data_IF_873378583343
#
_entry.id   IF_873378583343
#
_cell.length_a   1.000
_cell.length_b   1.000
_cell.length_c   1.000
_cell.angle_alpha   90.00
_cell.angle_beta   90.00
_cell.angle_gamma   90.00
#
_symmetry.space_group_name_H-M   'P 1'
#
loop_
_entity.id
_entity.type
_entity.pdbx_description
1 polymer ?
#
# COMPACT_ATOMS: atom_id res chain seq x y z
N UNK A 1 -4.81 -14.96 2.88
CA UNK A 1 -6.21 -14.46 3.21
C UNK A 1 -6.63 -12.70 3.24
N UNK A 2 -5.57 -12.35 3.86
CA UNK A 2 -5.77 -11.02 4.20
C UNK A 2 -5.50 -10.01 3.24
N UNK A 3 -4.29 -10.72 1.98
CA UNK A 3 -4.02 -10.16 0.48
C UNK A 3 -5.47 -9.78 -0.48
N UNK A 4 -6.01 -10.84 -0.15
CA UNK A 4 -7.23 -10.85 -0.96
C UNK A 4 -8.34 -10.09 -0.52
N UNK A 5 -8.60 -10.11 0.66
CA UNK A 5 -9.37 -9.34 1.54
C UNK A 5 -9.25 -7.95 0.94
N UNK A 6 -7.81 -7.26 0.76
CA UNK A 6 -7.15 -5.97 0.26
C UNK A 6 -7.66 -5.64 -0.77
N UNK A 7 -7.29 -6.87 -1.61
CA UNK A 7 -7.72 -6.36 -3.40
C UNK A 7 -9.42 -6.68 -3.59
N UNK A 8 -9.94 -7.37 -2.64
CA UNK A 8 -11.88 -6.83 -2.82
C UNK A 8 -12.58 -5.84 -2.10
N UNK A 9 -11.36 -5.13 -1.10
CA UNK A 9 -11.84 -3.80 -1.00
C UNK A 9 -11.61 -2.71 -1.65
N UNK A 10 -10.62 -2.65 -2.12
CA UNK A 10 -9.63 -1.64 -3.54
C UNK A 10 -10.94 -1.57 -4.44
N UNK A 11 -11.09 -2.45 -4.62
CA UNK A 11 -12.55 -3.23 -6.05
C UNK A 11 -13.76 -2.22 -5.42
N UNK A 12 -14.04 -2.52 -4.50
CA UNK A 12 -15.48 -1.67 -3.47
C UNK A 12 -14.95 -0.18 -3.50
N UNK A 13 -14.40 0.09 -2.83
CA UNK A 13 -13.80 1.45 -3.30
C UNK A 13 -13.86 2.12 -4.58
N UNK A 14 -13.74 1.46 -5.65
CA UNK A 14 -13.39 2.13 -6.94
C UNK A 14 -14.89 1.78 -7.63
N UNK A 15 -15.12 0.49 -7.32
CA UNK A 15 -16.42 1.04 -7.42
C UNK A 15 -17.90 1.90 -7.19
N UNK A 16 -17.44 2.37 -6.05
CA UNK A 16 -18.15 3.37 -5.37
C UNK A 16 -17.86 4.75 -5.59
N UNK A 17 -16.77 4.80 -6.82
CA UNK A 17 -16.20 6.12 -7.68
C UNK A 17 -14.99 6.93 -6.48
N UNK A 18 -14.70 6.33 -5.64
CA UNK A 18 -13.09 6.36 -4.72
C UNK A 18 -11.88 6.62 -5.44
N UNK A 19 -11.28 7.67 -5.84
CA UNK A 19 -10.07 7.75 -6.51
C UNK A 19 -9.09 6.43 -5.38
N UNK A 20 -8.25 5.44 -5.72
CA UNK A 20 -7.99 4.33 -4.99
C UNK A 20 -6.46 3.84 -5.97
N UNK A 21 -5.25 4.00 -5.21
CA UNK A 21 -4.28 3.17 -5.73
C UNK A 21 -4.30 2.16 -4.99
N UNK A 22 -4.08 0.67 -5.71
CA UNK A 22 -3.66 -1.06 -4.81
C UNK A 22 -2.62 -1.24 -5.15
N UNK A 23 -1.67 -1.08 -4.37
CA UNK A 23 0.04 -2.07 -4.88
C UNK A 23 -0.30 -3.89 -3.79
N UNK A 24 0.11 -4.66 -4.52
CA UNK A 24 0.27 -5.79 -3.55
C UNK A 24 2.17 -5.93 -3.68
N UNK A 25 2.45 -6.02 -2.13
CA UNK A 25 3.92 -6.16 -2.59
C UNK A 25 4.01 -7.74 -2.20
N UNK A 26 4.72 -8.56 -3.03
CA UNK A 26 4.25 -10.33 -3.75
C UNK A 26 5.61 -10.79 -2.72
N UNK A 27 6.63 -9.99 -2.55
CA UNK A 27 7.73 -10.59 -1.85
C UNK A 27 7.71 -10.26 -0.37
N UNK A 28 7.16 -9.39 0.08
CA UNK A 28 7.40 -9.07 1.24
C UNK A 28 5.69 -9.90 2.58
N UNK A 29 6.09 -10.04 4.09
CA UNK A 29 5.24 -10.60 4.60
C UNK A 29 4.47 -9.63 5.34
N UNK A 30 3.06 -10.30 5.90
CA UNK A 30 2.10 -9.31 6.50
C UNK A 30 2.98 -8.59 7.85
N UNK A 31 2.98 -7.67 8.18
CA UNK A 31 3.30 -6.53 8.94
C UNK A 31 4.80 -5.75 8.43
N UNK A 32 5.13 -5.93 7.22
CA UNK A 32 6.30 -5.71 6.26
C UNK A 32 7.10 -4.40 7.50
N UNK A 33 6.18 -2.95 7.53
CA UNK A 33 6.36 -1.89 7.48
C UNK A 33 6.84 -1.76 9.15
N UNK A 34 6.39 -2.89 9.72
CA UNK A 34 7.72 -2.87 11.28
C UNK A 34 9.24 -3.17 11.07
N UNK A 35 9.74 -3.84 9.68
CA UNK A 35 10.59 -4.64 9.35
C UNK A 35 11.72 -3.67 8.55
N UNK A 36 11.56 -2.45 8.25
CA UNK A 36 11.92 -1.43 7.63
C UNK A 36 13.25 -1.20 8.17
N UNK A 37 13.78 -1.52 9.32
CA UNK A 37 15.29 -1.88 10.28
C UNK A 37 15.91 -3.00 9.25
N UNK A 38 15.47 -3.96 8.62
CA UNK A 38 16.52 -5.34 8.48
C UNK A 38 15.99 -5.70 6.95
N UNK A 39 15.07 -5.36 6.68
CA UNK A 39 14.01 -5.71 5.35
C UNK A 39 14.86 -4.23 4.12
N UNK A 40 15.38 -4.47 2.96
CA UNK A 40 15.66 -3.51 2.57
C UNK A 40 14.00 -3.14 1.29
N UNK A 41 13.66 -4.50 1.14
CA UNK A 41 12.31 -4.17 0.12
C UNK A 41 11.03 -3.50 1.09
N UNK A 42 11.29 -3.69 2.52
CA UNK A 42 10.21 -3.30 3.32
C UNK A 42 10.19 -1.37 3.65
N UNK A 43 12.05 -1.41 3.61
CA UNK A 43 11.85 0.30 3.62
C UNK A 43 11.82 1.07 1.94
N UNK A 44 12.31 0.55 1.41
CA UNK A 44 11.89 0.77 -0.19
C UNK A 44 10.21 1.04 -0.16
N UNK A 45 9.32 0.02 0.44
CA UNK A 45 7.81 0.03 -0.03
C UNK A 45 7.49 0.92 1.09
N UNK A 46 7.92 1.18 2.26
CA UNK A 46 7.74 2.72 2.91
C UNK A 46 7.61 3.36 2.60
N UNK A 47 9.28 3.64 2.26
CA UNK A 47 9.36 5.21 1.16
C UNK A 47 8.41 5.34 0.29
N UNK A 48 8.50 4.29 -0.58
CA UNK A 48 7.25 5.12 -1.62
C UNK A 48 5.60 4.98 -1.02
N UNK A 49 5.14 4.62 -0.20
CA UNK A 49 3.93 4.80 0.57
C UNK A 49 3.78 6.41 0.76
N UNK A 50 5.16 6.74 1.64
CA UNK A 50 5.22 8.28 2.27
C UNK A 50 5.12 8.86 1.12
N UNK A 51 5.63 8.43 -0.08
CA UNK A 51 5.69 9.76 -1.17
C UNK A 51 4.36 9.78 -1.95
N UNK A 52 3.58 8.61 -2.16
CA UNK A 52 2.06 8.68 -2.84
C UNK A 52 1.39 9.36 -1.67
N UNK A 53 1.02 8.95 -0.30
CA UNK A 53 0.45 9.79 0.32
C UNK A 53 0.91 11.60 0.45
N UNK A 54 2.24 11.48 0.46
CA UNK A 54 2.32 13.24 0.32
C UNK A 54 2.27 13.48 -1.02
N UNK A 55 2.56 13.11 -1.93
CA UNK A 55 1.07 13.57 -2.85
C UNK A 55 -0.04 13.70 -3.29
N UNK A 56 -0.86 12.94 -2.73
CA UNK A 56 -2.51 13.20 -2.55
C UNK A 56 -2.39 14.01 -1.72
N UNK A 57 -1.57 14.47 -0.30
CA UNK A 57 -1.73 15.97 0.33
C UNK A 57 -2.16 17.13 -0.11
N UNK A 58 -1.10 16.97 -0.96
CA UNK A 58 -0.27 18.26 -1.79
C UNK A 58 -0.44 18.61 -2.85
N UNK A 59 -2.22 18.10 -3.46
CA UNK A 59 -2.90 17.92 -4.35
C UNK A 59 -3.65 16.87 -4.94
N UNK A 60 -4.54 16.16 -4.15
CA UNK A 60 -6.06 16.14 -4.84
C UNK A 60 -6.79 16.90 -4.68
#
# INVERSE_FOLDING_TARGET
PLRDQGAAYAEKLKSAGVSVTAHCEDSLPHAFTAMTGVIPAAKSACERIAREVGAALRGG
#
